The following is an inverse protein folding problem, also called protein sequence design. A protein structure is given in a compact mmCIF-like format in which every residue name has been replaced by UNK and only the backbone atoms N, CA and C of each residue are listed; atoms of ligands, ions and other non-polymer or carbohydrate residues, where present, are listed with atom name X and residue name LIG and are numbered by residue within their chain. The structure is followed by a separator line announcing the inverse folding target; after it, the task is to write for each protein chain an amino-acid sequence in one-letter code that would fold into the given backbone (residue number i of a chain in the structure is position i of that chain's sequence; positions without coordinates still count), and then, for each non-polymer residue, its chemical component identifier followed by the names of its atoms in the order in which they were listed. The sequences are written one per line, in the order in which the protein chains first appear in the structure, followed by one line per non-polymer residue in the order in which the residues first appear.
data_IF_710095002918
#
_entry.id   IF_710095002918
#
_cell.length_a   1.000
_cell.length_b   1.000
_cell.length_c   1.000
_cell.angle_alpha   90.00
_cell.angle_beta   90.00
_cell.angle_gamma   90.00
#
_symmetry.space_group_name_H-M   'P 1'
#
loop_
_entity.id
_entity.type
_entity.pdbx_description
1 polymer ?
#
# COMPACT_ATOMS: atom_id res chain seq x y z
N UNK A 1 -8.79 -7.23 -7.81
CA UNK A 1 -8.20 -6.14 -8.52
C UNK A 1 -6.70 -6.49 -8.82
N UNK A 2 -6.01 -6.39 -10.26
CA UNK A 2 -5.01 -7.13 -10.59
C UNK A 2 -3.95 -5.55 -10.21
N UNK A 3 -2.38 -5.67 -10.27
CA UNK A 3 -1.65 -4.75 -10.21
C UNK A 3 -1.64 -3.81 -11.48
N UNK A 4 -1.87 -2.86 -11.22
CA UNK A 4 -2.19 -1.09 -12.64
C UNK A 4 -3.70 -1.28 -12.69
N UNK A 5 -4.49 -2.42 -12.01
CA UNK A 5 -6.42 -1.82 -11.80
C UNK A 5 -6.16 -0.14 -11.12
N UNK A 6 -7.38 0.56 -11.45
CA UNK A 6 -7.77 1.43 -10.93
C UNK A 6 -8.56 1.04 -9.09
N UNK A 7 -8.29 1.08 -8.13
CA UNK A 7 -8.71 0.71 -6.75
C UNK A 7 -9.70 1.15 -6.16
N UNK A 8 -11.15 0.92 -6.34
CA UNK A 8 -12.27 1.32 -5.94
C UNK A 8 -11.90 2.38 -4.53
N UNK A 9 -12.72 3.69 -4.30
CA UNK A 9 -12.48 3.69 -3.04
C UNK A 9 -13.50 2.69 -1.90
N UNK A 10 -12.33 2.27 -0.99
CA UNK A 10 -12.65 1.53 0.04
C UNK A 10 -12.74 1.68 1.44
N UNK A 11 -13.80 0.93 2.47
CA UNK A 11 -13.51 1.41 3.96
C UNK A 11 -12.15 1.25 3.96
N UNK A 12 -11.62 1.84 5.13
CA UNK A 12 -9.95 1.62 5.43
C UNK A 12 -9.94 2.15 6.74
N UNK A 13 -9.21 1.72 7.85
CA UNK A 13 -9.00 2.15 8.99
C UNK A 13 -7.77 2.19 9.32
N UNK A 14 -7.41 3.71 9.68
CA UNK A 14 -5.94 4.15 10.33
C UNK A 14 -5.72 3.42 11.31
N UNK A 15 -4.32 3.38 11.58
CA UNK A 15 -3.18 2.72 12.47
C UNK A 15 -4.25 3.72 14.04
N UNK A 16 -4.90 4.48 14.05
CA UNK A 16 -5.07 5.06 15.41
C UNK A 16 -6.41 4.39 15.59
N UNK A 17 -7.27 3.74 14.34
CA UNK A 17 -8.69 3.06 14.74
C UNK A 17 -9.39 3.89 14.23
N UNK A 18 -9.18 5.50 13.80
CA UNK A 18 -9.96 6.08 12.93
C UNK A 18 -10.26 5.64 11.82
N UNK A 19 -12.26 5.58 11.20
CA UNK A 19 -12.10 5.09 10.00
C UNK A 19 -12.10 5.98 9.07
N UNK A 20 -11.17 5.83 8.12
CA UNK A 20 -11.23 6.72 6.88
C UNK A 20 -11.47 5.57 5.62
N UNK A 21 -11.31 6.75 4.10
CA UNK A 21 -11.69 6.11 2.81
C UNK A 21 -10.31 5.91 2.19
N UNK A 22 -9.93 5.64 0.93
CA UNK A 22 -8.63 5.30 0.55
C UNK A 22 -8.37 6.69 -0.46
N UNK A 23 -9.26 6.81 -0.83
CA UNK A 23 -9.17 8.02 -1.32
C UNK A 23 -8.65 9.06 -0.98
N UNK A 24 -9.43 9.52 0.72
CA UNK A 24 -9.38 10.70 0.99
C UNK A 24 -8.01 10.71 1.81
N UNK A 25 -6.77 9.56 2.16
CA UNK A 25 -5.68 9.50 2.93
C UNK A 25 -4.46 9.72 1.42
N UNK A 26 -4.64 8.96 -0.34
CA UNK A 26 -3.77 8.82 -0.83
C UNK A 26 -3.53 10.25 -1.15
N UNK A 27 -4.20 11.11 -1.56
CA UNK A 27 -3.80 12.94 -1.55
C UNK A 27 -2.52 12.54 -2.30
N UNK A 28 -1.83 11.92 -3.34
CA UNK A 28 -0.58 12.34 -3.48
C UNK A 28 0.53 11.56 -3.26
N UNK A 29 0.04 10.77 -2.11
CA UNK A 29 0.74 9.87 -1.33
C UNK A 29 0.49 8.13 -1.48
N UNK A 30 1.71 7.45 -1.05
CA UNK A 30 0.97 6.48 -1.17
C UNK A 30 0.07 5.39 -0.29
N UNK A 31 -0.52 4.18 -0.27
CA UNK A 31 -0.83 3.73 0.48
C UNK A 31 -0.87 2.61 0.78
N UNK A 32 -0.21 1.83 1.91
CA UNK A 32 -0.72 0.92 2.62
C UNK A 32 -1.29 -0.08 3.29
N UNK A 33 -2.54 -0.67 2.55
CA UNK A 33 -3.24 -1.64 3.18
C UNK A 33 -3.17 -3.04 3.77
N UNK A 34 -3.53 -2.99 5.27
CA UNK A 34 -2.72 -4.09 5.83
C UNK A 34 -4.38 -4.88 6.24
N UNK A 35 -3.79 -6.26 6.33
CA UNK A 35 -5.32 -6.74 7.11
C UNK A 35 -5.06 -6.25 8.69
N UNK A 36 -6.52 -6.53 8.95
CA UNK A 36 -7.07 -6.06 10.28
C UNK A 36 -6.07 -7.32 10.93
N UNK A 37 -5.82 -6.48 11.90
CA UNK A 37 -4.59 -7.52 12.99
C UNK A 37 -3.29 -7.52 12.66
N UNK A 38 -2.87 -7.56 11.34
CA UNK A 38 -1.54 -7.56 10.98
C UNK A 38 -0.61 -6.72 11.33
N UNK A 39 0.15 -7.00 12.76
CA UNK A 39 1.73 -5.92 12.08
C UNK A 39 2.41 -6.37 11.18
N UNK A 40 2.66 -5.51 10.52
CA UNK A 40 3.59 -5.68 9.16
C UNK A 40 4.96 -4.69 9.86
N UNK A 41 6.23 -5.29 9.79
CA UNK A 41 7.52 -4.68 9.65
C UNK A 41 7.71 -3.61 8.55
N UNK A 42 7.46 -2.19 8.70
CA UNK A 42 7.76 -1.25 7.56
C UNK A 42 8.68 -1.33 6.80
N UNK A 43 9.92 -2.16 7.46
CA UNK A 43 11.05 -2.48 6.22
C UNK A 43 10.67 -2.12 4.76
N UNK A 44 9.73 -2.59 3.94
CA UNK A 44 9.95 -2.59 2.86
C UNK A 44 9.47 -1.12 2.24
N UNK A 45 8.54 -0.63 2.98
CA UNK A 45 7.88 0.88 2.66
C UNK A 45 8.71 2.25 3.49
N UNK A 46 9.63 2.06 4.37
CA UNK A 46 10.73 2.47 4.50
C UNK A 46 11.17 3.35 3.67
N UNK A 47 11.50 2.81 2.54
CA UNK A 47 11.86 3.87 1.01
C UNK A 47 11.01 4.85 1.15
N UNK A 48 9.72 4.54 0.59
CA UNK A 48 8.98 5.72 0.86
C UNK A 48 8.68 6.70 1.73
N UNK A 49 9.44 6.78 2.85
CA UNK A 49 9.84 7.34 3.87
C UNK A 49 8.21 8.01 4.28
N UNK A 50 7.92 9.41 4.75
CA UNK A 50 6.55 10.13 4.92
C UNK A 50 6.26 9.97 3.50
N UNK A 51 5.77 9.63 2.63
CA UNK A 51 4.73 9.76 1.25
C UNK A 51 3.97 8.45 1.52
N UNK A 52 4.06 7.61 2.30
CA UNK A 52 3.12 6.70 2.56
C UNK A 52 2.48 6.81 3.60
N UNK A 53 0.80 5.86 3.35
CA UNK A 53 0.32 6.06 5.10
C UNK A 53 0.03 4.63 5.13
N UNK A 54 -0.01 3.99 6.29
CA UNK A 54 -0.50 2.76 6.60
C UNK A 54 -1.99 2.69 7.08
N UNK A 55 -2.56 2.06 6.54
CA UNK A 55 -4.65 1.83 6.81
C UNK A 55 -4.38 0.18 6.78
N UNK A 56 -5.50 0.22 7.32
CA UNK A 56 -6.36 -1.39 7.65
C UNK A 56 -7.05 -1.69 6.89
N UNK A 57 -7.40 -3.14 6.10
CA UNK A 57 -8.67 -3.10 5.66
C UNK A 57 -9.54 -4.48 5.76
N UNK A 58 -10.42 -4.78 6.05
CA UNK A 58 -11.11 -6.23 6.50
C UNK A 58 -10.63 -7.37 5.65
N UNK A 59 -9.77 -7.25 4.83
CA UNK A 59 -8.89 -8.33 3.54
C UNK A 59 -8.11 -9.07 3.86
N UNK A 60 -7.77 -10.26 3.48
CA UNK A 60 -6.83 -11.12 4.25
C UNK A 60 -5.51 -10.71 3.48
N UNK A 61 -5.13 -9.89 2.57
CA UNK A 61 -3.96 -9.82 2.07
C UNK A 61 -3.43 -7.91 2.05
N UNK A 62 -2.25 -7.97 1.70
CA UNK A 62 -1.31 -6.58 1.85
C UNK A 62 -1.47 -6.06 0.63
N UNK A 63 -1.94 -5.11 0.28
CA UNK A 63 -1.86 -3.89 -1.19
C UNK A 63 -1.75 -2.65 -0.59
N UNK A 64 -0.33 -2.47 -1.87
CA UNK A 64 0.38 -0.99 -1.94
C UNK A 64 -0.98 -0.23 -3.18
N UNK A 65 -0.90 0.76 -2.88
CA UNK A 65 -1.80 1.35 -3.70
C UNK A 65 -0.49 2.59 -4.18
N UNK A 66 -0.91 3.33 -5.18
CA UNK A 66 -0.22 4.25 -5.65
C UNK A 66 -1.20 5.45 -5.46
N UNK A 67 -0.21 6.54 -5.73
CA UNK A 67 -1.20 8.38 -5.62
C UNK A 67 -2.18 8.26 -6.59
N UNK A 68 -1.89 7.65 -7.30
CA UNK A 68 -2.89 7.65 -8.69
C UNK A 68 -4.65 7.01 -8.63
N UNK A 69 -4.57 6.07 -6.94
CA UNK A 69 -5.53 5.02 -6.78
C UNK A 69 -5.24 3.76 -7.92
N UNK A 70 -4.13 3.21 -8.58
CA UNK A 70 -3.78 2.39 -8.66
C UNK A 70 -3.00 1.44 -8.23
N UNK A 71 -3.69 -0.27 -7.97
CA UNK A 71 -2.86 -1.36 -7.28
C UNK A 71 -1.51 -1.24 -7.74
N UNK A 72 -0.62 -1.19 -7.01
CA UNK A 72 1.24 -0.78 -7.11
C UNK A 72 1.31 -2.94 -7.19
N UNK A 73 1.08 -3.43 -5.76
CA UNK A 73 1.55 -4.56 -5.66
C UNK A 73 0.33 -5.10 -4.43
N UNK A 74 0.01 -6.23 -4.61
CA UNK A 74 -0.51 -6.99 -3.91
C UNK A 74 0.08 -8.75 -3.50
N UNK A 75 -0.50 -9.15 -2.23
CA UNK A 75 0.23 -9.98 -1.72
C UNK A 75 -0.49 -10.70 -0.46
N UNK A 76 0.08 -11.57 0.17
CA UNK A 76 -0.47 -12.30 1.29
C UNK A 76 0.96 -11.46 2.79
N UNK A 77 0.62 -11.05 3.65
CA UNK A 77 1.72 -11.31 4.52
C UNK A 77 2.74 -11.81 4.81
N UNK A 78 3.00 -13.14 4.20
CA UNK A 78 3.89 -14.23 4.10
C UNK A 78 4.98 -13.52 2.94
N UNK A 79 4.29 -12.75 1.93
CA UNK A 79 5.32 -12.35 1.05
C UNK A 79 5.49 -10.86 0.99
N UNK A 80 5.98 -10.09 1.90
CA UNK A 80 5.96 -9.09 2.49
C UNK A 80 7.70 -8.85 1.96
N UNK A 81 8.39 -9.37 2.14
CA UNK A 81 10.18 -9.35 1.17
C UNK A 81 9.75 -9.05 -0.10
N UNK A 82 8.71 -9.87 -0.63
CA UNK A 82 8.39 -9.60 -2.52
C UNK A 82 8.27 -8.43 -2.68
N UNK A 83 7.21 -7.50 -1.87
CA UNK A 83 7.15 -5.82 -1.86
C UNK A 83 8.66 -5.22 -1.41
N UNK A 84 8.76 -5.53 -0.93
CA UNK A 84 10.56 -4.80 -0.97
C UNK A 84 11.65 -4.94 -2.50
N UNK A 85 11.14 -6.33 -2.74
CA UNK A 85 12.18 -6.01 -3.86
C UNK A 85 11.65 -5.62 -5.57
N UNK A 86 9.92 -5.76 -5.33
CA UNK A 86 8.73 -4.87 -6.16
C UNK A 86 9.21 -3.37 -6.28
N UNK A 87 9.45 -2.99 -4.52
CA UNK A 87 9.42 -1.48 -4.81
C UNK A 87 11.15 -0.93 -5.01
N UNK A 88 11.70 -1.68 -5.05
CA UNK A 88 13.25 -1.59 -5.47
C UNK A 88 13.98 -2.01 -6.86
N UNK A 89 12.41 -2.48 -7.65
CA UNK A 89 12.43 -2.89 -9.09
C UNK A 89 11.94 -1.44 -9.48
N UNK A 90 10.60 -0.93 -8.83
CA UNK A 90 10.01 -0.38 -9.41
C UNK A 90 10.65 1.19 -9.09
N UNK A 91 10.91 1.54 -7.85
CA UNK A 91 11.63 2.62 -8.19
C UNK A 91 13.04 3.11 -8.49
N UNK A 92 13.85 1.89 -8.64
CA UNK A 92 15.09 1.66 -9.11
C UNK A 92 15.14 1.55 -10.94
N UNK A 93 13.81 1.16 -11.42
CA UNK A 93 13.67 1.19 -12.71
C UNK A 93 12.87 2.52 -12.83
N UNK A 94 12.60 4.12 -12.05
CA UNK A 94 12.13 5.20 -12.36
C UNK A 94 13.33 5.84 -13.51
N UNK A 95 13.75 5.19 -14.30
CA UNK A 95 14.09 5.97 -15.37
C UNK A 95 12.73 6.41 -16.21
N UNK A 96 12.17 7.37 -15.68
CA UNK A 96 11.54 8.15 -16.89
C UNK A 96 11.76 7.86 -18.30
N UNK A 97 10.74 7.78 -19.16
CA UNK A 97 10.66 7.57 -20.40
C UNK A 97 9.70 8.32 -21.29
#
# INVERSE_FOLDING_TARGET
PRPGDRVADLECTRSDGTPTQLHGELGGRWALLLPEGAATDAGPVRRLGEFIVTLHHEGSEIMLIRPDAHLAWRGSPAQIDGLDHWLARALGSGTTR
#
